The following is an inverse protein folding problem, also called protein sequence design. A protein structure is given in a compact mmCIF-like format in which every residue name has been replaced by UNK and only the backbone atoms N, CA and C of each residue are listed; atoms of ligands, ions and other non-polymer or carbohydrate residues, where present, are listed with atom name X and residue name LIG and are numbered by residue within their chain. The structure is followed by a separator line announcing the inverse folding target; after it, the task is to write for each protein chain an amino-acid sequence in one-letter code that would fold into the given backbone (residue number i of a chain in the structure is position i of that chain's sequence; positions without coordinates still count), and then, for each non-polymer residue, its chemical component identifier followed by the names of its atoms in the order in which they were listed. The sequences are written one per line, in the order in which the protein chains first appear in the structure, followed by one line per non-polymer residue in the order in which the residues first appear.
data_IF_423981911934
#
_entry.id   IF_423981911934
#
_cell.length_a   1.000
_cell.length_b   1.000
_cell.length_c   1.000
_cell.angle_alpha   90.00
_cell.angle_beta   90.00
_cell.angle_gamma   90.00
#
_symmetry.space_group_name_H-M   'P 1'
#
loop_
_entity.id
_entity.type
_entity.pdbx_description
1 polymer ?
#
# COMPACT_ATOMS: atom_id res chain seq x y z
N UNK A 1 19.58 15.40 -4.38
CA UNK A 1 19.05 15.96 -5.59
C UNK A 1 19.12 14.15 -6.09
N UNK A 2 19.70 13.48 -6.12
CA UNK A 2 19.86 11.98 -5.88
C UNK A 2 18.90 10.99 -5.78
N UNK A 3 18.50 11.17 -4.65
CA UNK A 3 17.76 10.48 -4.28
C UNK A 3 15.47 10.96 -4.76
N UNK A 4 16.11 12.34 -5.19
CA UNK A 4 14.85 12.83 -5.49
C UNK A 4 14.52 12.90 -6.83
N UNK A 5 15.34 12.51 -7.71
CA UNK A 5 15.30 11.69 -9.44
C UNK A 5 14.84 10.55 -9.09
N UNK A 6 15.96 9.68 -8.61
CA UNK A 6 15.57 8.28 -8.13
C UNK A 6 14.15 7.71 -7.90
N UNK A 7 13.40 8.76 -6.59
CA UNK A 7 12.20 8.67 -6.13
C UNK A 7 11.24 8.97 -7.53
N UNK A 8 11.64 10.02 -8.06
CA UNK A 8 10.82 10.27 -9.27
C UNK A 8 10.21 9.12 -10.09
N UNK A 9 11.32 9.03 -10.79
CA UNK A 9 11.06 7.18 -11.88
C UNK A 9 11.01 6.17 -10.92
N UNK A 10 11.24 5.77 -10.07
CA UNK A 10 10.77 4.87 -9.21
C UNK A 10 8.98 4.57 -8.78
N UNK A 11 8.56 6.10 -8.33
CA UNK A 11 7.39 6.16 -8.35
C UNK A 11 6.46 5.94 -9.50
N UNK A 12 6.89 6.64 -10.87
CA UNK A 12 6.20 6.11 -11.88
C UNK A 12 5.88 4.79 -12.40
N UNK A 13 6.73 3.82 -11.76
CA UNK A 13 7.15 2.52 -12.66
C UNK A 13 5.58 1.75 -12.16
N UNK A 14 4.93 1.55 -11.12
CA UNK A 14 4.24 0.67 -10.40
C UNK A 14 2.78 1.15 -10.71
N UNK A 15 2.44 2.22 -10.80
CA UNK A 15 1.17 2.95 -11.31
C UNK A 15 0.68 2.08 -12.90
N UNK A 16 1.98 2.36 -13.52
CA UNK A 16 1.64 1.62 -15.03
C UNK A 16 1.56 0.22 -15.17
N UNK A 17 2.48 -0.59 -14.15
CA UNK A 17 2.17 -2.13 -13.95
C UNK A 17 1.04 -2.68 -13.64
N UNK A 18 0.46 -1.82 -12.77
CA UNK A 18 -1.15 -2.03 -12.17
C UNK A 18 -1.94 -1.35 -13.04
N UNK A 19 -2.09 -0.57 -13.93
CA UNK A 19 -2.75 -0.20 -15.01
C UNK A 19 -3.21 -1.27 -15.91
N UNK A 20 -1.44 -1.59 -16.38
CA UNK A 20 -1.26 -2.10 -17.70
C UNK A 20 -2.06 -3.73 -17.57
N UNK A 21 -1.93 -4.10 -15.79
CA UNK A 21 -2.49 -5.38 -15.08
C UNK A 21 -4.12 -5.27 -15.05
N UNK A 22 -4.58 -4.03 -14.86
CA UNK A 22 -5.74 -4.30 -14.75
C UNK A 22 -6.60 -4.28 -16.34
N UNK A 23 -6.03 -3.43 -17.33
CA UNK A 23 -6.67 -3.61 -18.69
C UNK A 23 -6.32 -5.13 -19.08
N UNK A 24 -5.28 -5.98 -18.85
CA UNK A 24 -5.52 -7.02 -19.01
C UNK A 24 -6.24 -8.20 -18.51
N UNK A 25 -6.91 -7.64 -17.15
CA UNK A 25 -7.82 -8.76 -16.97
C UNK A 25 -9.46 -8.30 -16.92
N UNK A 26 -9.51 -6.97 -17.39
CA UNK A 26 -10.57 -6.29 -17.97
C UNK A 26 -12.05 -6.65 -17.12
N UNK A 27 -12.82 -8.06 -17.32
CA UNK A 27 -13.91 -8.20 -16.24
C UNK A 27 -13.44 -8.49 -15.08
N UNK A 28 -12.56 -9.41 -15.07
CA UNK A 28 -11.80 -10.13 -14.23
C UNK A 28 -11.13 -9.43 -13.27
N UNK A 29 -11.53 -8.56 -13.20
CA UNK A 29 -10.70 -7.36 -11.94
C UNK A 29 -10.35 -8.13 -10.54
N UNK A 30 -11.49 -8.80 -10.16
CA UNK A 30 -11.28 -9.68 -8.73
C UNK A 30 -10.29 -10.81 -8.76
N UNK A 31 -9.24 -10.99 -10.02
CA UNK A 31 -8.48 -11.42 -9.86
C UNK A 31 -7.27 -10.87 -10.19
N UNK A 32 -6.94 -9.55 -9.52
CA UNK A 32 -5.58 -8.77 -9.94
C UNK A 32 -4.82 -8.90 -8.44
N UNK A 33 -5.54 -9.70 -7.27
CA UNK A 33 -4.74 -10.23 -5.94
C UNK A 33 -3.78 -10.96 -5.99
N UNK A 34 -4.48 -12.03 -6.99
CA UNK A 34 -3.53 -12.87 -7.47
C UNK A 34 -2.44 -13.03 -8.16
N UNK A 35 -2.35 -11.88 -8.85
CA UNK A 35 -1.18 -10.93 -9.43
C UNK A 35 -0.38 -10.45 -8.90
N UNK A 36 -0.99 -9.68 -8.00
CA UNK A 36 -0.13 -8.89 -7.22
C UNK A 36 0.48 -9.44 -6.28
N UNK A 37 0.03 -10.36 -5.60
CA UNK A 37 0.27 -11.44 -4.40
C UNK A 37 2.08 -11.82 -4.90
N UNK A 38 2.18 -12.05 -6.21
CA UNK A 38 4.18 -12.11 -6.67
C UNK A 38 5.13 -11.24 -6.17
N UNK A 39 4.10 -9.92 -5.88
CA UNK A 39 4.91 -8.93 -5.60
C UNK A 39 5.45 -9.26 -4.36
N UNK A 40 4.67 -9.69 -3.04
CA UNK A 40 4.80 -10.10 -2.01
C UNK A 40 5.86 -11.24 -1.85
N UNK A 41 5.56 -12.24 -2.96
CA UNK A 41 6.83 -13.22 -2.99
C UNK A 41 7.92 -12.88 -3.39
N UNK A 42 8.51 -12.02 -4.18
CA UNK A 42 9.47 -11.52 -4.65
C UNK A 42 10.21 -10.19 -3.43
N UNK A 43 9.52 -9.84 -2.62
CA UNK A 43 10.13 -9.05 -1.87
C UNK A 43 10.61 -9.87 -0.90
N UNK A 44 10.04 -10.73 -0.42
CA UNK A 44 10.36 -11.78 0.84
C UNK A 44 11.66 -12.71 0.17
N UNK A 45 11.65 -13.31 -1.25
CA UNK A 45 12.75 -13.72 -1.67
C UNK A 45 13.73 -13.02 -1.19
N UNK A 46 13.63 -11.55 -1.99
CA UNK A 46 14.99 -10.19 -2.33
C UNK A 46 14.92 -10.70 -0.65
N UNK A 47 14.38 -10.21 0.25
CA UNK A 47 15.01 -9.86 1.67
C UNK A 47 15.43 -10.82 2.27
N UNK A 48 15.53 -12.07 2.46
CA UNK A 48 15.77 -13.21 2.56
C UNK A 48 17.14 -13.52 1.55
N UNK A 49 16.99 -13.51 0.62
CA UNK A 49 18.49 -13.91 0.08
C UNK A 49 19.17 -12.34 0.20
N UNK A 50 19.32 -11.14 -0.31
CA UNK A 50 20.26 -9.99 0.30
C UNK A 50 20.61 -9.82 1.73
N UNK A 51 19.76 -10.19 2.66
CA UNK A 51 20.25 -10.06 3.92
C UNK A 51 21.72 -10.58 4.22
N UNK A 52 21.89 -12.02 3.85
CA UNK A 52 23.11 -12.72 4.58
C UNK A 52 24.59 -12.60 3.21
N UNK A 53 24.52 -11.73 1.89
CA UNK A 53 24.90 -11.05 0.97
C UNK A 53 25.30 -9.72 1.49
N UNK A 54 24.53 -9.15 1.86
CA UNK A 54 24.84 -7.65 2.72
C UNK A 54 25.53 -7.84 4.00
N UNK A 55 25.85 -8.74 4.91
CA UNK A 55 26.55 -9.54 5.83
C UNK A 55 27.50 -9.97 5.86
N UNK A 56 28.04 -10.65 4.52
CA UNK A 56 28.99 -10.91 3.80
C UNK A 56 30.21 -9.71 2.82
N UNK A 57 29.12 -8.59 2.46
CA UNK A 57 29.70 -8.45 1.48
C UNK A 57 29.44 -6.95 1.47
N UNK A 58 29.56 -6.15 2.87
CA UNK A 58 28.43 -5.29 3.11
C UNK A 58 27.65 -4.36 2.73
N UNK A 59 26.90 -3.50 3.08
CA UNK A 59 26.02 -2.39 1.96
C UNK A 59 26.42 -1.59 0.79
N UNK A 60 27.68 -1.90 0.53
CA UNK A 60 28.17 -1.09 -0.92
C UNK A 60 27.57 -1.59 -1.85
N UNK A 61 27.71 -3.47 -1.34
CA UNK A 61 26.95 -3.90 -3.02
C UNK A 61 24.99 -3.87 -3.02
N UNK A 62 24.83 -2.86 -2.34
CA UNK A 62 23.63 -2.29 -2.22
C UNK A 62 23.12 -1.57 -3.68
N UNK A 63 23.70 -1.01 -4.05
CA UNK A 63 23.52 -0.16 -5.82
C UNK A 63 23.46 -1.30 -6.71
N UNK A 64 24.86 -1.96 -6.68
CA UNK A 64 24.92 -2.90 -8.23
C UNK A 64 23.65 -3.74 -7.99
N UNK A 65 22.71 -4.23 -6.68
CA UNK A 65 21.65 -5.06 -6.83
C UNK A 65 20.56 -4.56 -7.24
N UNK A 66 20.69 -3.32 -6.60
CA UNK A 66 19.60 -2.41 -7.32
C UNK A 66 19.44 -2.21 -8.57
N UNK A 67 20.43 -1.80 -9.52
CA UNK A 67 20.87 -1.92 -10.59
C UNK A 67 20.57 -3.13 -11.81
N UNK A 68 20.76 -4.37 -10.87
CA UNK A 68 20.53 -5.41 -11.47
C UNK A 68 18.64 -5.80 -11.54
N UNK A 69 18.17 -5.56 -10.36
CA UNK A 69 16.65 -5.50 -10.17
C UNK A 69 16.29 -4.07 -11.42
N UNK A 70 16.30 -3.17 -11.58
CA UNK A 70 15.89 -2.19 -12.43
C UNK A 70 15.83 -3.09 -13.41
N UNK A 71 17.62 -3.42 -14.23
CA UNK A 71 17.25 -4.29 -15.44
C UNK A 71 16.02 -5.56 -15.38
N UNK A 72 16.06 -6.07 -14.67
CA UNK A 72 15.16 -7.37 -15.23
C UNK A 72 13.82 -6.71 -14.93
N UNK A 73 13.42 -5.97 -14.29
CA UNK A 73 12.28 -4.97 -14.07
C UNK A 73 12.34 -4.67 -15.52
N UNK A 74 12.94 -4.00 -16.13
CA UNK A 74 13.05 -3.58 -17.72
C UNK A 74 13.02 -4.49 -18.66
N UNK A 75 13.83 -5.57 -18.99
CA UNK A 75 13.36 -6.76 -19.14
C UNK A 75 12.54 -7.46 -19.40
N UNK A 76 11.36 -7.31 -18.46
CA UNK A 76 10.22 -8.24 -18.04
C UNK A 76 9.89 -7.50 -18.59
N UNK A 77 9.57 -6.02 -18.61
CA UNK A 77 8.57 -5.22 -18.65
C UNK A 77 8.50 -5.07 -20.46
N UNK A 78 9.26 -5.81 -21.55
CA UNK A 78 9.53 -5.98 -22.69
C UNK A 78 8.93 -6.74 -23.45
N UNK A 79 8.51 -7.83 -22.49
CA UNK A 79 8.11 -9.45 -22.49
C UNK A 79 6.66 -9.17 -22.42
N UNK A 80 6.01 -7.71 -21.39
CA UNK A 80 4.28 -7.43 -21.85
C UNK A 80 3.77 -6.70 -23.15
N UNK A 81 2.68 -8.01 -23.10
CA UNK A 81 2.11 -7.08 -24.39
C UNK A 81 1.31 -6.31 -23.99
N UNK A 82 1.50 -5.10 -25.21
CA UNK A 82 0.65 -3.87 -24.79
C UNK A 82 -0.89 -4.04 -25.18
N UNK A 83 -1.38 -4.16 -24.23
CA UNK A 83 -3.36 -4.35 -24.58
C UNK A 83 -3.69 -2.77 -24.53
N UNK A 84 -4.01 -2.49 -26.12
CA UNK A 84 -4.59 -1.64 -26.25
C UNK A 84 -5.92 -1.21 -25.19
N UNK A 85 -5.53 -0.05 -24.70
CA UNK A 85 -7.13 0.48 -23.68
C UNK A 85 -8.12 0.59 -24.65
N UNK A 86 -9.15 -0.36 -24.48
CA UNK A 86 -10.67 -0.51 -25.69
C UNK A 86 -10.34 0.74 -26.38
N UNK A 87 -10.31 1.22 -27.11
CA UNK A 87 -10.07 2.63 -27.97
C UNK A 87 -11.84 2.46 -28.41
N UNK A 88 -12.32 2.06 -27.46
CA UNK A 88 -13.79 2.77 -27.78
C UNK A 88 -13.91 4.53 -27.66
N UNK A 89 -14.64 5.10 -28.63
CA UNK A 89 -14.78 6.48 -28.82
C UNK A 89 -16.25 6.45 -27.78
N UNK A 90 -15.94 6.35 -26.54
CA UNK A 90 -17.08 6.68 -25.59
C UNK A 90 -16.66 8.47 -25.13
N UNK A 91 -17.72 9.29 -25.43
CA UNK A 91 -17.93 10.66 -25.17
C UNK A 91 -17.04 10.71 -23.64
N UNK A 92 -16.27 10.96 -23.16
CA UNK A 92 -16.21 10.85 -21.85
C UNK A 92 -15.76 12.37 -21.18
N UNK A 93 -16.71 12.00 -20.25
CA UNK A 93 -17.21 13.29 -18.95
C UNK A 93 -15.29 13.70 -18.79
N UNK A 94 -15.39 15.17 -19.06
CA UNK A 94 -14.16 15.56 -18.33
C UNK A 94 -13.67 15.56 -17.01
N UNK A 95 -12.18 15.13 -17.22
CA UNK A 95 -11.66 14.67 -15.97
C UNK A 95 -12.35 15.10 -14.61
N UNK A 96 -12.20 16.60 -14.83
CA UNK A 96 -12.64 17.41 -13.56
C UNK A 96 -14.17 16.95 -13.27
N UNK A 97 -14.89 16.75 -14.21
CA UNK A 97 -15.97 16.03 -13.41
C UNK A 97 -16.39 14.92 -12.66
N UNK A 98 -14.98 13.71 -13.12
CA UNK A 98 -14.77 12.75 -12.54
C UNK A 98 -14.04 13.18 -11.26
N UNK A 99 -13.47 14.13 -10.94
CA UNK A 99 -12.61 14.05 -10.21
C UNK A 99 -13.07 15.15 -8.53
N UNK A 100 -14.48 15.33 -9.66
CA UNK A 100 -15.66 16.10 -8.41
C UNK A 100 -16.51 15.27 -8.29
N UNK A 101 -16.59 14.46 -8.24
CA UNK A 101 -17.59 13.16 -7.75
C UNK A 101 -17.18 12.83 -6.12
N UNK A 102 -18.15 12.83 -5.34
CA UNK A 102 -18.31 12.55 -4.15
C UNK A 102 -17.22 11.72 -3.61
N UNK A 103 -17.64 10.29 -4.17
CA UNK A 103 -17.13 9.21 -3.67
C UNK A 103 -15.53 9.18 -4.61
N UNK A 104 -15.18 9.41 -5.33
CA UNK A 104 -13.87 10.24 -5.95
C UNK A 104 -13.09 10.60 -5.04
N UNK A 105 -13.17 11.57 -4.79
CA UNK A 105 -12.69 12.29 -3.47
C UNK A 105 -12.54 11.96 -2.10
N UNK A 106 -13.29 10.91 -1.57
CA UNK A 106 -13.50 10.58 -0.47
C UNK A 106 -12.38 9.57 -0.72
N UNK A 107 -12.52 8.68 -1.46
CA UNK A 107 -11.56 7.55 -2.03
C UNK A 107 -10.43 8.20 -2.11
N UNK A 108 -9.63 9.43 -2.48
CA UNK A 108 -8.65 9.88 -2.83
C UNK A 108 -7.81 10.36 -0.93
N UNK A 109 -9.23 10.96 -0.01
CA UNK A 109 -8.74 11.54 0.87
C UNK A 109 -8.34 10.56 1.53
N UNK A 110 -9.55 9.20 1.73
CA UNK A 110 -9.00 7.89 2.62
C UNK A 110 -7.99 7.45 2.52
N UNK A 111 -7.32 7.41 0.89
CA UNK A 111 -6.09 6.66 0.57
C UNK A 111 -5.01 7.56 0.84
N UNK A 112 -5.12 9.05 0.79
CA UNK A 112 -3.87 9.80 1.39
C UNK A 112 -3.73 9.19 2.73
N UNK A 113 -4.96 9.67 3.88
CA UNK A 113 -5.00 9.27 5.27
C UNK A 113 -4.65 8.14 5.42
N UNK A 114 -5.33 6.77 5.25
CA UNK A 114 -4.45 5.27 5.59
C UNK A 114 -2.88 5.60 5.20
N UNK A 115 -2.68 6.14 4.20
CA UNK A 115 -1.13 5.67 3.62
C UNK A 115 -0.18 6.80 4.91
N UNK A 116 -1.07 8.47 5.00
CA UNK A 116 -0.24 8.70 6.10
C UNK A 116 0.00 8.39 7.71
N UNK A 117 -0.97 6.99 8.17
CA UNK A 117 -0.94 6.83 8.61
C UNK A 117 -0.02 5.24 9.13
N UNK A 118 0.20 5.29 8.00
CA UNK A 118 1.78 4.21 8.06
C UNK A 118 2.98 5.34 7.49
N UNK A 119 3.06 6.30 7.59
CA UNK A 119 4.17 6.45 8.28
C UNK A 119 5.01 6.51 9.13
N UNK A 120 4.70 6.36 10.39
CA UNK A 120 5.23 5.92 11.39
C UNK A 120 6.14 4.00 11.13
N UNK A 121 5.53 3.68 10.92
CA UNK A 121 5.08 2.03 10.77
C UNK A 121 6.53 2.05 9.43
N UNK A 122 6.41 2.38 8.75
CA UNK A 122 7.70 2.22 7.66
C UNK A 122 9.33 3.22 8.07
N UNK A 123 8.70 4.16 8.68
CA UNK A 123 10.23 4.74 9.00
C UNK A 123 10.91 4.49 10.44
N UNK A 124 10.20 4.30 11.52
CA UNK A 124 10.15 3.94 12.83
C UNK A 124 9.66 3.03 13.32
N UNK A 125 9.18 1.87 12.72
CA UNK A 125 8.76 0.55 13.74
C UNK A 125 9.62 -0.17 14.46
N UNK A 126 11.02 -0.68 13.32
CA UNK A 126 12.08 -1.16 13.84
C UNK A 126 12.97 -0.48 15.01
N UNK A 127 12.67 1.00 15.03
CA UNK A 127 13.45 1.51 15.74
C UNK A 127 12.80 1.30 16.99
N UNK A 128 11.00 1.63 16.84
CA UNK A 128 10.20 1.50 18.44
C UNK A 128 10.49 -0.23 18.76
N UNK A 129 10.92 -0.93 18.15
CA UNK A 129 11.07 -2.41 18.93
C UNK A 129 12.38 -2.44 19.53
N UNK A 130 13.28 -1.76 19.00
CA UNK A 130 14.41 -2.07 19.31
C UNK A 130 14.80 -1.35 20.58
N UNK A 131 13.98 -0.32 20.76
CA UNK A 131 14.08 0.59 21.92
C UNK A 131 13.42 -0.02 22.90
N UNK A 132 12.51 -1.23 22.67
CA UNK A 132 11.84 -1.72 23.52
C UNK A 132 12.60 -3.12 23.54
N UNK A 133 14.13 -3.25 23.47
CA UNK A 133 14.42 -5.23 23.35
C UNK A 133 14.19 -5.85 22.21
N UNK A 134 13.63 -5.44 21.42
CA UNK A 134 13.41 -6.64 20.50
C UNK A 134 14.56 -6.77 19.77
N UNK A 135 15.38 -8.22 19.59
CA UNK A 135 16.56 -8.52 18.55
C UNK A 135 16.50 -8.10 17.07
N UNK A 136 17.02 -7.70 16.20
CA UNK A 136 17.20 -7.06 15.28
C UNK A 136 16.78 -8.51 14.02
N UNK A 137 16.67 -9.53 15.02
CA UNK A 137 16.78 -10.63 14.08
C UNK A 137 15.12 -10.93 14.18
N UNK A 138 14.29 -10.51 15.38
CA UNK A 138 12.65 -10.78 15.80
C UNK A 138 12.02 -9.69 14.77
N UNK A 139 12.74 -8.38 14.87
CA UNK A 139 12.09 -7.51 14.31
C UNK A 139 12.00 -7.94 12.69
N UNK A 140 13.15 -8.66 12.14
CA UNK A 140 12.89 -8.98 10.59
C UNK A 140 12.04 -9.97 10.74
N UNK A 141 11.56 -11.05 11.17
CA UNK A 141 10.62 -11.88 11.15
C UNK A 141 9.00 -11.48 11.71
N UNK A 142 8.82 -10.22 12.27
CA UNK A 142 7.81 -8.97 12.44
C UNK A 142 7.52 -8.57 11.19
N UNK A 143 8.46 -8.57 10.57
CA UNK A 143 8.18 -7.95 9.08
C UNK A 143 7.84 -8.81 8.18
N UNK A 144 8.28 -9.98 8.48
CA UNK A 144 8.63 -10.69 7.32
C UNK A 144 6.91 -11.56 7.55
N UNK A 145 6.57 -11.96 9.05
CA UNK A 145 4.98 -12.24 9.10
C UNK A 145 4.09 -11.46 8.58
N UNK A 146 4.21 -10.00 8.55
CA UNK A 146 3.28 -9.25 8.42
C UNK A 146 2.94 -9.30 6.17
N UNK A 147 4.03 -9.70 5.62
CA UNK A 147 4.06 -10.17 4.48
C UNK A 147 3.77 -11.00 3.94
N UNK A 148 3.72 -12.10 5.15
CA UNK A 148 3.08 -13.60 5.04
C UNK A 148 1.86 -13.62 4.69
N UNK A 149 1.40 -12.77 5.86
CA UNK A 149 -0.27 -12.80 6.05
C UNK A 149 -1.05 -11.77 5.09
N UNK A 150 -0.42 -10.81 4.38
CA UNK A 150 -0.44 -10.18 3.32
C UNK A 150 -0.73 -10.90 1.82
N UNK A 151 -0.02 -12.16 1.71
CA UNK A 151 -0.12 -12.95 1.08
C UNK A 151 -1.55 -13.78 0.85
N UNK A 152 -1.82 -14.12 2.12
CA UNK A 152 -3.02 -14.88 2.34
C UNK A 152 -4.50 -14.26 2.26
N UNK A 153 -4.15 -13.05 2.28
CA UNK A 153 -5.64 -11.79 1.78
C UNK A 153 -5.34 -11.88 0.47
N UNK A 154 -4.79 -11.69 -0.46
CA UNK A 154 -4.29 -11.75 -1.96
C UNK A 154 -5.10 -13.33 -2.37
N UNK A 155 -4.48 -14.08 -1.85
CA UNK A 155 -5.45 -15.23 -1.82
C UNK A 155 -6.74 -15.17 -1.59
N UNK A 156 -7.42 -14.68 -0.84
CA UNK A 156 -8.87 -15.41 -0.69
C UNK A 156 -9.59 -13.63 -1.15
N UNK A 157 -8.52 -12.61 -1.73
CA UNK A 157 -9.69 -11.71 -2.41
C UNK A 157 -10.78 -12.13 -3.17
N UNK A 158 -10.32 -12.91 -4.38
CA UNK A 158 -11.32 -13.51 -5.66
C UNK A 158 -12.45 -14.31 -4.94
N UNK A 159 -12.59 -14.32 -3.38
CA UNK A 159 -13.47 -14.69 -2.57
C UNK A 159 -14.06 -13.79 -2.11
N UNK A 160 -13.70 -12.82 -1.74
CA UNK A 160 -14.10 -12.08 -0.29
C UNK A 160 -14.46 -10.49 -1.53
N UNK A 161 -14.04 -10.19 -2.16
CA UNK A 161 -14.52 -9.02 -3.31
C UNK A 161 -15.91 -9.16 -3.99
N UNK A 162 -16.05 -10.02 -4.57
CA UNK A 162 -17.89 -10.89 -4.68
C UNK A 162 -18.33 -10.88 -4.14
N UNK A 163 -18.45 -11.50 -2.37
CA UNK A 163 -19.10 -12.02 -1.56
C UNK A 163 -19.15 -10.36 -0.62
N UNK A 164 -18.69 -9.89 -0.45
CA UNK A 164 -18.86 -8.87 0.28
C UNK A 164 -18.55 -7.11 0.24
N UNK A 165 -18.10 -7.05 -1.11
CA UNK A 165 -18.54 -5.93 -1.67
C UNK A 165 -16.93 -4.82 -1.01
N UNK A 166 -16.58 -3.87 -1.99
CA UNK A 166 -15.59 -3.46 -1.98
C UNK A 166 -16.24 -2.05 -0.70
N UNK A 167 -17.07 -1.77 -0.11
CA UNK A 167 -17.41 -0.90 0.66
C UNK A 167 -16.97 -1.53 1.81
N UNK A 168 -17.48 -2.70 2.08
CA UNK A 168 -17.74 -3.25 3.56
C UNK A 168 -16.07 -4.01 3.81
N UNK A 169 -15.21 -4.12 3.07
CA UNK A 169 -14.09 -4.59 2.66
C UNK A 169 -13.05 -3.37 3.35
N UNK A 170 -13.27 -2.62 2.44
CA UNK A 170 -12.53 -1.23 2.83
C UNK A 170 -12.56 -0.68 4.22
N UNK A 171 -14.08 -0.58 4.52
CA UNK A 171 -14.06 0.00 6.34
C UNK A 171 -13.66 -1.64 7.12
N UNK A 172 -13.26 -2.71 6.99
CA UNK A 172 -12.77 -3.75 7.54
C UNK A 172 -11.57 -2.94 7.59
N UNK A 173 -10.95 -2.75 6.37
CA UNK A 173 -9.51 -2.68 6.36
C UNK A 173 -9.31 -1.77 7.25
N UNK A 174 -9.97 -0.51 6.95
CA UNK A 174 -9.57 0.63 7.73
C UNK A 174 -9.73 0.46 9.57
N UNK A 175 -10.79 0.26 9.26
CA UNK A 175 -11.34 -0.49 10.95
C UNK A 175 -9.96 -1.35 11.90
N UNK A 176 -9.40 -2.04 11.02
CA UNK A 176 -8.73 -3.20 11.58
C UNK A 176 -7.05 -2.17 10.83
N UNK A 177 -7.06 -1.18 10.32
CA UNK A 177 -5.52 -0.74 10.37
C UNK A 177 -5.63 0.41 12.28
N UNK A 178 -6.49 0.60 12.38
CA UNK A 178 -6.96 1.58 13.49
C UNK A 178 -6.54 0.78 14.62
N UNK A 179 -7.37 -0.56 14.62
CA UNK A 179 -7.13 -1.16 15.74
C UNK A 179 -5.75 -1.87 15.54
N UNK A 180 -4.83 -2.03 14.80
CA UNK A 180 -3.34 -2.19 14.57
C UNK A 180 -2.39 -1.29 15.12
N UNK A 181 -2.68 0.44 14.75
CA UNK A 181 -2.09 1.15 15.31
C UNK A 181 -2.63 1.47 16.80
N UNK A 182 -3.28 1.09 17.29
CA UNK A 182 -3.73 1.33 19.20
C UNK A 182 -3.14 0.20 19.11
N UNK A 183 -2.78 -1.16 18.78
CA UNK A 183 -2.15 -2.26 19.83
C UNK A 183 -0.58 -1.99 19.68
N UNK A 184 -0.08 -1.60 18.36
CA UNK A 184 1.43 -0.90 18.39
C UNK A 184 1.85 -0.02 19.08
N UNK A 185 0.99 1.03 19.07
CA UNK A 185 1.31 2.26 19.99
C UNK A 185 0.99 2.31 21.26
N UNK A 186 -0.15 1.16 22.11
CA UNK A 186 -0.20 0.57 23.61
C UNK A 186 0.36 -0.61 24.10
N UNK A 187 0.70 -1.06 23.23
CA UNK A 187 0.95 -2.47 23.69
C UNK A 187 2.64 -3.33 23.60
N UNK A 188 3.76 -2.21 23.20
CA UNK A 188 4.66 -2.71 22.39
C UNK A 188 5.73 -3.98 23.14
N UNK A 189 5.59 -3.84 24.37
CA UNK A 189 6.52 -4.33 25.56
C UNK A 189 5.76 -6.18 24.81
N UNK A 190 4.77 -6.19 24.70
CA UNK A 190 4.04 -7.54 24.43
C UNK A 190 4.03 -8.06 23.21
N UNK A 191 5.20 -9.14 23.21
CA UNK A 191 5.51 -9.78 21.93
C UNK A 191 4.18 -10.43 21.06
N UNK A 192 3.37 -10.99 22.04
CA UNK A 192 1.89 -11.94 21.45
C UNK A 192 1.20 -10.61 20.50
N UNK A 193 1.11 -9.36 21.27
CA UNK A 193 0.57 -8.48 20.68
C UNK A 193 1.14 -7.84 19.42
N UNK A 194 2.05 -7.80 19.42
CA UNK A 194 3.54 -7.41 18.43
C UNK A 194 2.98 -8.45 17.10
N UNK A 195 2.95 -9.63 17.43
CA UNK A 195 2.61 -11.13 16.72
C UNK A 195 1.33 -10.82 15.71
N UNK A 196 0.47 -10.60 16.96
CA UNK A 196 -0.99 -10.17 16.01
C UNK A 196 -0.91 -9.05 15.52
N UNK A 197 -1.04 -7.94 15.79
CA UNK A 197 -0.85 -6.50 14.98
C UNK A 197 0.25 -6.37 13.59
N UNK A 198 1.06 -7.68 13.68
CA UNK A 198 1.56 -7.78 12.22
C UNK A 198 0.93 -8.48 11.77
N UNK A 199 -0.18 -9.77 11.77
CA UNK A 199 -0.89 -10.28 11.00
C UNK A 199 -1.95 -9.25 10.31
N UNK A 200 -2.47 -8.06 10.95
CA UNK A 200 -3.07 -7.41 10.91
C UNK A 200 -2.90 -6.08 9.95
N UNK A 201 -1.40 -6.32 9.17
CA UNK A 201 -0.66 -6.02 7.99
C UNK A 201 -1.48 -6.09 6.75
N UNK A 202 -2.25 -7.45 6.54
CA UNK A 202 -2.67 -7.95 5.75
C UNK A 202 -3.94 -7.07 5.66
N UNK A 203 -4.49 -6.81 6.35
CA UNK A 203 -5.76 -6.20 6.24
C UNK A 203 -5.35 -4.87 5.89
N UNK A 204 -4.84 -4.02 6.72
CA UNK A 204 -3.99 -2.57 6.96
C UNK A 204 -3.07 -1.95 5.05
N UNK A 205 -2.44 -3.35 4.56
CA UNK A 205 -2.37 -2.99 3.52
C UNK A 205 -3.10 -3.99 2.25
N UNK A 206 -2.65 -4.84 2.10
CA UNK A 206 -3.00 -6.30 1.59
C UNK A 206 -4.65 -6.04 1.05
N UNK A 207 -5.59 -5.83 1.68
CA UNK A 207 -6.90 -6.15 1.75
C UNK A 207 -7.45 -4.43 1.14
N UNK A 208 -7.14 -3.64 2.16
CA UNK A 208 -7.15 -2.02 1.67
C UNK A 208 -6.43 -1.72 0.13
N UNK A 209 -5.14 -1.71 0.03
CA UNK A 209 -4.43 -2.02 -1.29
C UNK A 209 -5.42 -2.53 -2.68
N UNK A 210 -5.49 -3.87 -2.56
CA UNK A 210 -6.79 -4.39 -3.45
C UNK A 210 -7.61 -3.85 -3.70
N UNK A 211 -8.63 -3.29 -2.45
CA UNK A 211 -10.04 -2.81 -2.69
C UNK A 211 -9.65 -1.14 -3.26
N UNK A 212 -8.86 -0.56 -2.64
CA UNK A 212 -8.27 0.98 -3.59
C UNK A 212 -7.86 0.67 -4.82
N UNK A 213 -6.73 -0.08 -5.42
CA UNK A 213 -6.65 -0.49 -6.74
C UNK A 213 -8.21 -0.65 -7.79
N UNK A 214 -9.57 -1.71 -7.41
CA UNK A 214 -10.07 -2.05 -7.61
C UNK A 214 -11.28 -1.06 -7.80
N UNK A 215 -11.35 0.09 -6.74
CA UNK A 215 -12.37 1.10 -6.66
C UNK A 215 -11.37 2.15 -7.86
N UNK A 216 -10.00 2.81 -8.21
CA UNK A 216 -9.95 3.15 -9.18
C UNK A 216 -10.00 2.96 -10.39
N UNK A 217 -10.37 1.86 -10.60
CA UNK A 217 -10.21 1.15 -11.88
C UNK A 217 -11.47 1.30 -11.91
N UNK A 218 -12.76 1.28 -11.80
CA UNK A 218 -13.86 1.62 -11.63
C UNK A 218 -14.15 2.75 -11.99
N UNK A 219 -13.94 3.37 -10.62
CA UNK A 219 -13.97 4.95 -10.84
C UNK A 219 -13.70 5.91 -12.20
N UNK A 220 -11.99 5.71 -12.36
CA UNK A 220 -11.42 5.93 -13.81
C UNK A 220 -11.35 4.96 -14.77
N UNK A 221 -12.37 5.23 -15.67
CA UNK A 221 -12.57 4.63 -16.85
C UNK A 221 -11.94 4.74 -18.35
N UNK A 222 -11.62 3.98 -19.60
CA UNK A 222 -11.45 4.23 -20.60
C UNK A 222 -9.97 4.94 -20.35
N UNK A 223 -9.49 6.31 -21.09
CA UNK A 223 -8.36 6.97 -21.24
C UNK A 223 -8.23 7.91 -19.77
N UNK A 224 -8.98 7.48 -18.66
CA UNK A 224 -8.52 7.99 -17.66
C UNK A 224 -8.25 7.35 -16.35
N UNK A 225 -7.77 6.03 -16.87
CA UNK A 225 -7.73 4.66 -16.10
C UNK A 225 -5.89 5.00 -15.31
N UNK A 226 -4.99 5.01 -16.52
CA UNK A 226 -3.63 5.23 -16.16
C UNK A 226 -3.72 6.85 -15.25
N UNK A 227 -4.35 7.74 -15.39
CA UNK A 227 -4.78 8.88 -14.39
C UNK A 227 -5.29 9.02 -13.03
N UNK A 228 -6.09 7.96 -12.97
CA UNK A 228 -6.50 7.99 -11.79
C UNK A 228 -5.30 7.07 -10.80
N UNK A 229 -5.09 6.07 -11.24
CA UNK A 229 -3.92 5.36 -11.18
C UNK A 229 -2.21 6.04 -10.66
N UNK A 230 -2.44 7.00 -11.63
CA UNK A 230 -1.02 8.45 -10.91
C UNK A 230 -1.52 8.89 -9.81
N UNK A 231 -3.15 9.45 -9.70
CA UNK A 231 -3.59 9.98 -9.05
C UNK A 231 -3.22 9.48 -7.36
N UNK A 232 -3.81 8.03 -7.53
CA UNK A 232 -3.93 7.14 -6.30
C UNK A 232 -1.98 7.13 -5.76
N UNK A 233 -1.66 6.74 -7.05
CA UNK A 233 -0.10 6.35 -6.16
C UNK A 233 0.94 7.62 -6.02
N UNK A 234 0.22 8.62 -6.03
CA UNK A 234 1.00 10.29 -5.99
C UNK A 234 0.28 10.71 -4.78
N UNK A 235 -1.05 10.25 -4.69
CA UNK A 235 -1.31 11.22 -3.26
C UNK A 235 -1.38 9.88 -2.39
N UNK A 236 -1.57 8.81 -2.29
CA UNK A 236 -1.30 7.92 -1.19
C UNK A 236 0.54 7.65 -1.02
N UNK A 237 0.77 6.94 -1.46
CA UNK A 237 2.54 6.80 -1.08
C UNK A 237 3.32 8.03 -1.28
N UNK A 238 3.06 9.03 -2.46
CA UNK A 238 3.90 10.53 -2.31
C UNK A 238 3.66 10.78 -1.44
N UNK A 239 2.52 11.73 -1.57
CA UNK A 239 1.71 12.88 -0.87
C UNK A 239 1.74 12.55 1.11
N UNK A 240 0.79 11.07 0.53
CA UNK A 240 0.16 10.57 2.31
C UNK A 240 1.45 9.90 3.26
N UNK A 241 2.14 9.09 2.29
CA UNK A 241 3.58 8.57 3.19
C UNK A 241 4.64 9.55 3.45
N UNK A 242 4.68 10.71 2.34
CA UNK A 242 5.77 11.47 3.11
C UNK A 242 5.42 12.57 4.04
N UNK A 243 3.99 13.08 4.14
CA UNK A 243 3.46 13.71 5.42
C UNK A 243 3.09 13.06 6.64
N UNK A 244 3.14 11.23 6.57
CA UNK A 244 2.92 10.45 7.90
C UNK A 244 4.38 10.29 8.05
N UNK A 245 5.31 10.57 7.48
CA UNK A 245 6.65 10.00 7.40
C UNK A 245 7.60 11.13 8.68
N UNK A 246 7.49 12.30 7.84
CA UNK A 246 7.88 13.90 8.52
C UNK A 246 6.95 14.25 9.65
N UNK A 247 5.38 14.00 9.76
CA UNK A 247 5.14 13.98 10.95
C UNK A 247 5.66 13.25 12.39
N UNK A 248 5.80 11.89 11.60
CA UNK A 248 6.47 11.02 12.53
C UNK A 248 7.54 11.68 13.28
N UNK A 249 8.81 11.46 12.28
CA UNK A 249 9.73 12.54 13.18
C UNK A 249 9.94 13.81 13.96
N UNK A 250 9.24 14.33 13.52
CA UNK A 250 8.80 15.42 13.91
C UNK A 250 8.13 15.22 16.41
N UNK A 251 7.44 13.99 15.67
CA UNK A 251 6.55 13.99 17.03
C UNK A 251 7.23 13.46 17.91
N UNK A 252 8.25 11.80 17.15
CA UNK A 252 9.01 11.13 17.83
C UNK A 252 10.05 11.66 18.83
N UNK A 253 10.90 13.17 18.08
CA UNK A 253 11.82 13.41 19.26
C UNK A 253 10.92 14.39 19.77
N UNK A 254 10.00 15.24 20.09
CA UNK A 254 9.15 16.18 20.42
C UNK A 254 8.06 16.05 21.49
N UNK A 255 7.63 14.62 21.30
CA UNK A 255 6.64 14.19 22.55
C UNK A 255 7.10 13.02 22.65
N UNK A 256 6.67 11.69 22.08
CA UNK A 256 7.13 10.20 22.80
C UNK A 256 6.94 9.51 21.03
N UNK A 257 7.22 7.82 21.25
CA UNK A 257 7.32 7.14 20.39
C UNK A 257 6.42 6.70 20.38
N UNK A 258 5.96 6.51 21.68
CA UNK A 258 4.07 6.06 21.32
C UNK A 258 3.10 6.83 20.73
N UNK A 259 3.58 7.88 21.16
CA UNK A 259 2.10 9.05 20.75
C UNK A 259 2.23 9.30 18.95
N UNK A 260 3.39 8.98 18.26
CA UNK A 260 3.01 8.83 16.90
C UNK A 260 2.35 7.62 16.39
N UNK A 261 2.47 6.27 16.96
CA UNK A 261 1.58 5.76 16.67
C UNK A 261 -0.25 5.48 17.27
N UNK A 262 -0.30 6.42 18.31
CA UNK A 262 -1.64 6.81 18.81
C UNK A 262 -2.08 7.79 17.57
N UNK A 263 -1.26 8.74 17.26
CA UNK A 263 -1.60 9.47 16.22
C UNK A 263 -2.06 9.27 14.57
N UNK A 264 -1.11 7.65 14.15
CA UNK A 264 -1.93 7.06 13.53
C UNK A 264 -2.97 6.59 13.81
N UNK A 265 -2.98 5.70 14.41
CA UNK A 265 -4.71 5.41 14.79
C UNK A 265 -5.78 6.28 14.40
N UNK A 266 -5.73 7.47 14.64
CA UNK A 266 -6.58 8.95 14.81
C UNK A 266 -6.66 9.22 13.69
N UNK A 267 -5.55 9.22 12.54
CA UNK A 267 -5.65 9.33 11.40
C UNK A 267 -6.53 8.57 10.46
N UNK A 268 -6.09 6.96 10.39
CA UNK A 268 -6.77 6.03 10.35
C UNK A 268 -8.17 6.07 10.54
N UNK A 269 -8.56 6.29 11.98
CA UNK A 269 -9.97 6.37 12.48
C UNK A 269 -10.79 7.20 11.69
N UNK A 270 -10.22 9.18 11.56
CA UNK A 270 -10.40 9.93 10.43
C UNK A 270 -10.89 9.62 8.97
N UNK A 271 -9.40 8.36 8.65
CA UNK A 271 -10.07 7.95 7.13
C UNK A 271 -11.46 6.59 6.99
N UNK A 272 -11.77 6.35 8.07
CA UNK A 272 -12.75 5.58 8.57
C UNK A 272 -14.11 5.86 8.11
N UNK A 273 -14.04 7.51 9.12
CA UNK A 273 -15.44 8.00 9.34
C UNK A 273 -15.77 8.39 7.56
N UNK A 274 -14.35 8.75 6.90
CA UNK A 274 -14.95 9.50 5.26
C UNK A 274 -15.17 8.03 4.63
N UNK A 275 -14.82 7.34 4.98
CA UNK A 275 -15.15 5.69 4.14
C UNK A 275 -16.97 5.59 4.32
N UNK A 276 -16.90 5.91 5.78
CA UNK A 276 -18.67 5.41 5.98
C UNK A 276 -19.23 6.47 5.30
N UNK A 277 -18.98 7.67 5.00
CA UNK A 277 -19.85 8.75 5.18
C UNK A 277 -19.91 9.54 3.50
N UNK A 278 -18.43 8.50 2.86
CA UNK A 278 -18.21 9.19 1.31
C UNK A 278 -18.41 7.93 0.37
N UNK A 279 -18.83 6.77 0.79
CA UNK A 279 -18.50 5.69 -0.20
C UNK A 279 -19.39 4.96 0.22
N UNK A 280 -20.25 5.04 -0.81
CA UNK A 280 -21.91 4.08 -0.72
C UNK A 280 -22.20 3.25 -1.51
N UNK A 281 -22.67 1.89 -1.35
CA UNK A 281 -22.78 0.75 -1.98
C UNK A 281 -22.96 1.00 -3.37
N UNK A 282 -24.35 1.47 -3.67
CA UNK A 282 -24.82 2.02 -4.96
C UNK A 282 -23.94 2.53 -6.19
N UNK A 283 -22.62 3.26 -5.67
CA UNK A 283 -21.17 3.94 -6.70
C UNK A 283 -20.82 2.54 -7.22
N UNK A 284 -20.56 1.19 -6.53
CA UNK A 284 -19.66 0.42 -6.33
C UNK A 284 -20.16 -0.86 -6.69
N UNK A 285 -21.24 -0.99 -6.67
CA UNK A 285 -21.81 -2.11 -7.33
C UNK A 285 -21.99 -2.73 -8.91
#
# INVERSE_FOLDING_TARGET
LVMTVFSFFWNAALPQFEATTMNHLGMRTHRYSSIRLWGSVGFIITVAGLGPLLDSYGTALLPQVLVVLFALIWLSSLAVPESAAGHLPVEQAPLRRVLRQRTVLALLAVCFLVQASHGPYYALFSIYLEDHGYSTGLIGELWALGVIAEIGVFLLMPVLLPRFGARRLLLTAVGLTTLRWLLIGGFVDKLAVMVFAQTLHAASFGLYHAVAIYLIHRLFTGAYQGRGQALYSSLSFGAGGAAGSLASGYLWSGVSPQAVFLLAAAISLAALVVVYGGIRDSHVA
#
